data_IF_258545676670
#
_entry.id   IF_258545676670
#
_cell.length_a   1.000
_cell.length_b   1.000
_cell.length_c   1.000
_cell.angle_alpha   90.00
_cell.angle_beta   90.00
_cell.angle_gamma   90.00
#
_symmetry.space_group_name_H-M   'P 1'
#
loop_
_entity.id
_entity.type
_entity.pdbx_description
1 polymer ?
#
# COMPACT_ATOMS: atom_id res chain seq x y z
N UNK A 1 5.30 5.39 1.27
CA UNK A 1 4.12 5.67 1.91
C UNK A 1 4.05 6.88 1.36
N UNK A 2 5.35 7.65 0.38
CA UNK A 2 5.16 9.23 -0.03
C UNK A 2 3.64 9.79 -0.78
N UNK A 3 2.99 8.65 -1.82
CA UNK A 3 2.38 8.80 -2.59
C UNK A 3 0.67 8.94 -1.60
N UNK A 4 0.52 7.51 -0.50
CA UNK A 4 -0.58 7.70 0.15
C UNK A 4 -0.26 8.94 1.46
N UNK A 5 0.87 9.17 1.66
CA UNK A 5 0.03 10.56 2.09
C UNK A 5 -0.04 11.99 1.34
N UNK A 6 0.92 12.05 0.22
CA UNK A 6 -0.05 13.11 -0.30
C UNK A 6 -0.65 13.57 -1.23
N UNK A 7 -1.26 11.81 -1.37
CA UNK A 7 -3.41 12.15 -2.03
C UNK A 7 -4.02 11.38 -0.72
N UNK A 8 -3.68 11.30 0.35
CA UNK A 8 -4.78 10.78 1.09
C UNK A 8 -5.17 9.84 1.23
N UNK A 9 -4.49 8.74 0.47
CA UNK A 9 -5.30 7.55 0.28
C UNK A 9 -4.61 6.57 1.43
N UNK A 10 -5.81 5.41 1.57
CA UNK A 10 -5.21 4.70 3.01
C UNK A 10 -4.93 3.35 2.31
N UNK A 11 -5.36 2.55 1.44
CA UNK A 11 -4.99 1.98 1.15
C UNK A 11 -4.65 2.42 -0.77
N UNK A 12 -3.86 1.15 -1.14
CA UNK A 12 -3.51 1.07 -2.55
C UNK A 12 -3.73 0.16 -3.53
N UNK A 13 -4.66 -0.41 -4.40
CA UNK A 13 -4.86 -1.68 -4.90
C UNK A 13 -3.31 -2.03 -5.82
N UNK A 14 -3.15 -3.62 -5.68
CA UNK A 14 -1.28 -3.90 -6.62
C UNK A 14 -2.34 -4.52 -7.48
N UNK A 15 -1.64 -3.91 -8.79
CA UNK A 15 -2.13 -4.78 -10.03
C UNK A 15 -1.20 -5.36 -10.72
N UNK A 16 -1.26 -6.93 -11.08
CA UNK A 16 -0.23 -7.61 -11.88
C UNK A 16 -1.22 -7.59 -13.56
N UNK A 17 -0.32 -7.15 -14.08
CA UNK A 17 -0.80 -7.30 -15.53
C UNK A 17 -2.08 -6.68 -16.04
N UNK A 18 -2.78 -5.56 -15.60
CA UNK A 18 -4.08 -5.07 -15.36
C UNK A 18 -4.85 -5.89 -14.30
N UNK A 19 -4.49 -7.13 -13.78
CA UNK A 19 -5.28 -7.93 -12.86
C UNK A 19 -5.03 -7.21 -11.65
N UNK A 20 -6.27 -6.96 -11.19
CA UNK A 20 -6.06 -6.66 -9.35
C UNK A 20 -5.38 -7.77 -8.46
N UNK A 21 -4.40 -7.65 -8.05
CA UNK A 21 -3.66 -9.43 -7.38
C UNK A 21 -3.47 -8.68 -5.63
N UNK A 22 -3.68 -7.37 -5.09
CA UNK A 22 -3.81 -7.42 -3.78
C UNK A 22 -4.27 -5.60 -2.98
N UNK A 23 -3.75 -5.42 -1.97
CA UNK A 23 -4.10 -4.35 -1.97
C UNK A 23 -3.10 -3.84 -0.69
N UNK A 24 -2.51 -3.09 -0.23
CA UNK A 24 -1.33 -2.29 0.03
C UNK A 24 -2.05 -1.24 0.97
N UNK A 25 -2.35 -1.32 2.24
CA UNK A 25 -2.80 0.07 3.04
C UNK A 25 -1.27 0.46 4.31
N UNK A 26 -1.78 1.75 5.06
CA UNK A 26 0.00 2.53 5.15
C UNK A 26 0.10 1.60 6.41
N UNK A 27 -1.01 1.02 7.43
CA UNK A 27 -1.14 -0.24 8.27
C UNK A 27 0.11 -1.61 7.45
N UNK A 28 0.11 -1.83 6.46
CA UNK A 28 0.88 -3.22 6.07
C UNK A 28 2.03 -2.29 5.87
N UNK A 29 2.34 -1.21 5.45
CA UNK A 29 3.26 -0.56 5.15
C UNK A 29 4.61 -0.48 6.90
N UNK A 30 3.30 -0.15 7.67
CA UNK A 30 4.23 0.39 8.90
C UNK A 30 4.85 -1.20 9.44
N UNK A 31 3.75 -2.18 9.05
CA UNK A 31 3.63 -3.96 10.02
C UNK A 31 5.53 -4.02 8.77
N UNK A 32 5.50 -4.15 8.15
CA UNK A 32 6.73 -4.63 7.42
C UNK A 32 7.91 -3.52 7.98
N UNK A 33 7.55 -2.63 7.85
CA UNK A 33 8.75 -1.79 8.43
C UNK A 33 9.40 -1.75 10.20
N UNK A 34 8.38 -2.36 10.74
CA UNK A 34 8.66 -2.84 12.32
C UNK A 34 9.28 -4.04 12.41
N UNK A 35 8.43 -4.88 11.56
CA UNK A 35 8.55 -6.36 11.68
C UNK A 35 9.98 -6.61 11.00
N UNK A 36 11.17 -5.73 10.25
CA UNK A 36 12.22 -5.74 10.04
C UNK A 36 13.32 -5.50 11.02
#
# INVERSE_FOLDING_TARGET
AALMVGKNFHTLPVLDKGKLVGIVGKKDVLKTLTSA
#
